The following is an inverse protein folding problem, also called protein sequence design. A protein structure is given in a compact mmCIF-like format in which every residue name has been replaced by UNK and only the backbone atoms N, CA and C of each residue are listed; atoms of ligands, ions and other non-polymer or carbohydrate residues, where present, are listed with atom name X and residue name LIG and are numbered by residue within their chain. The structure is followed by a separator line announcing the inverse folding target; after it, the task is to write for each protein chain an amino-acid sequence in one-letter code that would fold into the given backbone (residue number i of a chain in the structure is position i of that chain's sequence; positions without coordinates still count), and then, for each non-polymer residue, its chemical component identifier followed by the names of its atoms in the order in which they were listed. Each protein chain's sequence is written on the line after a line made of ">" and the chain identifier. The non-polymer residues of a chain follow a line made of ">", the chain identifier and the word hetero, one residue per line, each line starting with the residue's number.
data_IF_601826073215
#
_entry.id   IF_601826073215
#
_cell.length_a   1.000
_cell.length_b   1.000
_cell.length_c   1.000
_cell.angle_alpha   90.00
_cell.angle_beta   90.00
_cell.angle_gamma   90.00
#
_symmetry.space_group_name_H-M   'P 1'
#
loop_
_entity.id
_entity.type
_entity.pdbx_description
1 polymer ?
#
# COMPACT_ATOMS: atom_id res chain seq x y z
N UNK A 1 -40.52 38.50 42.99
CA UNK A 1 -38.80 37.33 42.70
C UNK A 1 -38.09 37.89 41.44
N UNK A 2 -36.75 37.48 41.64
CA UNK A 2 -35.51 38.09 40.87
C UNK A 2 -35.19 37.73 39.38
N UNK A 3 -34.86 38.65 38.88
CA UNK A 3 -34.50 38.54 37.35
C UNK A 3 -33.11 37.96 37.00
N UNK A 4 -32.83 37.42 36.62
CA UNK A 4 -31.61 36.55 35.52
C UNK A 4 -32.29 35.83 34.04
N UNK A 5 -32.04 36.55 32.80
CA UNK A 5 -31.45 36.12 31.79
C UNK A 5 -30.18 35.40 32.13
N UNK A 6 -29.47 33.73 31.99
CA UNK A 6 -28.56 33.95 31.59
C UNK A 6 -28.79 32.47 30.31
N UNK A 7 -27.91 33.24 29.23
CA UNK A 7 -27.42 32.61 27.79
C UNK A 7 -25.99 31.41 28.59
N UNK A 8 -26.56 30.29 28.28
CA UNK A 8 -25.86 29.32 28.16
C UNK A 8 -25.99 28.37 26.50
N UNK A 9 -24.85 29.46 25.58
CA UNK A 9 -24.59 29.09 24.95
C UNK A 9 -23.74 27.67 25.01
N UNK A 10 -24.17 26.44 24.71
CA UNK A 10 -23.10 25.33 24.83
C UNK A 10 -23.29 25.47 22.64
N UNK A 11 -22.19 25.71 23.02
CA UNK A 11 -21.38 25.45 21.76
C UNK A 11 -20.83 24.20 21.94
N UNK A 12 -21.90 23.20 21.48
CA UNK A 12 -21.66 21.90 20.78
C UNK A 12 -20.94 21.98 19.47
N UNK A 13 -20.03 21.67 19.32
CA UNK A 13 -19.76 21.96 17.51
C UNK A 13 -20.35 20.64 17.10
N UNK A 14 -21.84 20.89 16.60
CA UNK A 14 -21.93 20.11 15.91
C UNK A 14 -21.38 19.99 14.59
N UNK A 15 -20.94 18.60 14.71
CA UNK A 15 -21.00 17.52 13.89
C UNK A 15 -22.72 17.80 12.94
N UNK A 16 -22.68 18.74 12.06
CA UNK A 16 -23.67 18.78 10.96
C UNK A 16 -23.45 17.62 10.13
N UNK A 17 -24.29 16.52 10.54
CA UNK A 17 -24.16 15.69 9.57
C UNK A 17 -25.20 16.02 8.75
N UNK A 18 -25.02 16.54 7.62
CA UNK A 18 -25.70 17.38 6.51
C UNK A 18 -25.01 16.81 5.01
N UNK A 19 -24.52 15.72 5.00
CA UNK A 19 -24.04 14.95 3.94
C UNK A 19 -25.15 14.40 3.18
N UNK A 20 -26.42 15.12 2.41
CA UNK A 20 -27.30 15.00 1.67
C UNK A 20 -27.28 14.27 0.13
N UNK A 21 -26.24 14.02 -0.27
CA UNK A 21 -25.34 13.36 -1.06
C UNK A 21 -26.45 11.90 -1.08
N UNK A 22 -26.71 12.10 -2.51
CA UNK A 22 -27.30 10.45 -2.95
C UNK A 22 -26.12 9.59 -3.40
N UNK A 23 -25.35 9.05 -2.47
CA UNK A 23 -24.58 7.98 -3.21
C UNK A 23 -24.82 6.66 -4.21
N UNK A 24 -23.61 6.64 -5.07
CA UNK A 24 -24.27 5.71 -6.30
C UNK A 24 -23.63 4.46 -5.75
N UNK A 25 -24.00 3.67 -5.08
CA UNK A 25 -23.34 2.48 -5.08
C UNK A 25 -22.28 2.07 -6.08
N UNK A 26 -21.04 1.96 -5.47
CA UNK A 26 -19.84 1.46 -6.69
C UNK A 26 -19.51 -0.09 -6.44
N UNK A 27 -19.66 -1.22 -6.86
CA UNK A 27 -18.86 -2.21 -6.88
C UNK A 27 -17.05 -2.11 -6.91
N UNK A 28 -16.91 -2.96 -5.34
CA UNK A 28 -15.58 -2.66 -5.16
C UNK A 28 -14.57 -3.81 -6.37
N UNK A 29 -13.38 -3.74 -6.89
CA UNK A 29 -12.98 -4.59 -7.73
C UNK A 29 -12.25 -5.22 -6.85
N UNK A 30 -12.27 -6.47 -6.83
CA UNK A 30 -11.28 -7.49 -6.51
C UNK A 30 -10.16 -8.17 -7.72
N UNK A 31 -10.35 -7.93 -8.80
CA UNK A 31 -8.94 -8.51 -9.66
C UNK A 31 -9.38 -7.01 -10.69
N UNK A 32 -8.53 -6.52 -11.34
CA UNK A 32 -8.58 -5.38 -12.43
C UNK A 32 -7.68 -5.96 -13.45
N UNK A 33 -7.64 -5.41 -14.84
CA UNK A 33 -6.75 -5.54 -15.68
C UNK A 33 -5.19 -5.18 -15.71
N UNK A 34 -5.31 -3.84 -14.68
CA UNK A 34 -3.64 -3.25 -14.54
C UNK A 34 -3.23 -4.28 -13.65
N UNK A 35 -3.99 -5.14 -12.65
CA UNK A 35 -3.14 -6.07 -12.06
C UNK A 35 -2.63 -7.45 -12.75
N UNK A 36 -3.38 -7.86 -14.05
CA UNK A 36 -2.94 -8.63 -14.63
C UNK A 36 -1.70 -8.34 -15.59
N UNK A 37 -2.21 -6.88 -15.73
CA UNK A 37 -0.42 -6.42 -17.09
C UNK A 37 0.76 -6.52 -15.52
N UNK A 38 0.71 -5.88 -14.44
CA UNK A 38 1.98 -5.75 -13.75
C UNK A 38 2.46 -7.39 -13.47
N UNK A 39 1.50 -8.22 -13.23
CA UNK A 39 1.70 -9.14 -12.91
C UNK A 39 2.38 -10.23 -13.76
N UNK A 40 1.76 -10.14 -15.31
CA UNK A 40 2.72 -10.31 -16.43
C UNK A 40 4.01 -10.01 -16.16
N UNK A 41 4.08 -8.93 -15.98
CA UNK A 41 5.76 -7.75 -16.23
C UNK A 41 6.31 -8.59 -15.45
N UNK A 42 5.72 -8.77 -14.31
CA UNK A 42 6.58 -9.04 -12.84
C UNK A 42 7.10 -10.52 -13.71
N UNK A 43 6.20 -11.68 -13.39
CA UNK A 43 6.63 -13.10 -14.23
C UNK A 43 7.77 -13.08 -14.85
N UNK A 44 7.15 -12.26 -16.45
CA UNK A 44 8.59 -12.16 -17.25
C UNK A 44 9.97 -11.63 -16.67
N UNK A 45 9.77 -10.67 -15.98
CA UNK A 45 10.99 -10.18 -15.68
C UNK A 45 11.72 -10.45 -14.40
N UNK A 46 11.06 -11.77 -14.05
CA UNK A 46 11.65 -12.85 -12.71
C UNK A 46 12.29 -13.53 -13.50
N UNK A 47 11.29 -14.33 -14.67
CA UNK A 47 12.37 -15.12 -15.59
C UNK A 47 12.54 -14.60 -16.30
N UNK A 48 13.31 -13.47 -16.55
CA UNK A 48 14.62 -13.30 -17.45
C UNK A 48 15.28 -13.15 -17.03
N UNK A 49 15.63 -12.43 -15.62
CA UNK A 49 16.76 -12.40 -14.84
C UNK A 49 17.03 -13.77 -14.61
N UNK A 50 16.25 -14.96 -14.48
CA UNK A 50 16.90 -16.59 -14.18
C UNK A 50 17.26 -16.83 -15.49
N UNK A 51 17.12 -16.61 -16.36
CA UNK A 51 17.70 -17.21 -17.71
C UNK A 51 18.59 -16.44 -18.66
N UNK A 52 18.72 -15.02 -17.66
CA UNK A 52 19.70 -14.31 -18.54
C UNK A 52 19.39 -13.55 -19.80
N UNK A 53 18.01 -13.41 -20.25
CA UNK A 53 17.11 -13.07 -21.15
C UNK A 53 16.31 -11.40 -21.21
N UNK A 54 16.98 -11.05 -19.75
CA UNK A 54 16.59 -9.59 -19.41
C UNK A 54 16.19 -8.47 -21.15
N UNK A 55 17.81 -8.33 -21.48
CA UNK A 55 17.74 -7.32 -23.07
C UNK A 55 16.52 -7.89 -23.65
N UNK A 56 16.51 -9.17 -24.18
CA UNK A 56 15.17 -10.24 -25.35
C UNK A 56 14.01 -9.94 -24.84
N UNK A 57 13.52 -9.62 -23.31
CA UNK A 57 12.09 -9.63 -23.36
C UNK A 57 12.01 -8.04 -22.62
N UNK A 58 13.19 -7.48 -22.78
CA UNK A 58 12.29 -5.92 -21.67
C UNK A 58 11.18 -5.14 -22.74
N UNK A 59 11.30 -5.01 -24.09
CA UNK A 59 10.10 -4.76 -24.97
C UNK A 59 8.48 -5.07 -24.29
N UNK A 60 8.61 -6.46 -24.27
CA UNK A 60 7.25 -7.23 -23.87
C UNK A 60 7.01 -6.58 -22.29
N UNK A 61 8.01 -6.65 -21.75
CA UNK A 61 7.94 -5.87 -20.19
C UNK A 61 7.81 -4.89 -20.14
N UNK A 62 7.98 -3.20 -20.98
CA UNK A 62 7.94 -2.36 -20.76
C UNK A 62 6.53 -2.34 -22.03
N UNK A 63 6.05 -3.08 -22.51
CA UNK A 63 4.40 -2.62 -23.11
C UNK A 63 3.57 -3.05 -22.15
N UNK A 64 3.60 -3.64 -20.89
CA UNK A 64 2.60 -4.18 -19.96
C UNK A 64 2.34 -2.76 -18.86
N UNK A 65 4.29 -2.47 -18.62
CA UNK A 65 4.34 -1.43 -17.54
C UNK A 65 3.61 0.29 -18.81
N UNK A 66 4.22 0.04 -19.80
CA UNK A 66 4.07 1.56 -20.06
C UNK A 66 2.02 1.55 -20.75
N UNK A 67 1.59 0.43 -20.87
CA UNK A 67 -0.40 0.90 -20.84
C UNK A 67 -0.48 1.04 -19.52
N UNK A 68 -0.02 0.87 -18.04
CA UNK A 68 -0.80 1.64 -17.14
C UNK A 68 0.17 3.15 -17.34
N UNK A 69 1.00 3.40 -17.28
CA UNK A 69 1.88 4.87 -17.01
C UNK A 69 0.71 5.74 -18.46
N UNK A 70 0.53 5.18 -19.41
CA UNK A 70 0.29 5.94 -20.57
C UNK A 70 -1.57 6.08 -19.77
N UNK A 71 -1.92 5.42 -19.19
CA UNK A 71 -3.37 5.59 -18.54
C UNK A 71 -3.53 6.32 -17.64
N UNK A 72 -2.45 6.19 -16.91
CA UNK A 72 -1.84 7.19 -15.86
C UNK A 72 -1.67 8.98 -16.27
N UNK A 73 -1.20 8.87 -17.33
CA UNK A 73 -1.05 10.46 -17.76
C UNK A 73 0.45 10.53 -17.12
N UNK A 74 1.55 9.74 -17.40
CA UNK A 74 2.64 9.95 -16.89
C UNK A 74 3.91 9.05 -17.92
N UNK A 75 5.28 9.59 -17.79
CA UNK A 75 6.01 9.73 -18.97
C UNK A 75 5.88 8.02 -18.78
N UNK A 76 6.40 7.54 -20.20
CA UNK A 76 6.21 6.10 -20.45
C UNK A 76 8.40 5.79 -20.38
N UNK A 77 8.43 4.90 -20.50
CA UNK A 77 9.98 3.94 -20.40
C UNK A 77 10.02 4.10 -22.14
N UNK A 78 11.13 4.17 -22.37
CA UNK A 78 11.68 4.13 -23.57
C UNK A 78 12.84 5.20 -23.92
N UNK A 79 13.07 5.02 -25.46
CA UNK A 79 14.18 5.80 -25.84
C UNK A 79 13.99 7.40 -26.55
N UNK A 80 12.72 7.52 -26.62
CA UNK A 80 12.52 8.76 -27.27
C UNK A 80 12.63 9.84 -26.38
N UNK A 81 12.51 11.30 -26.94
CA UNK A 81 12.29 12.31 -26.24
C UNK A 81 11.34 13.13 -25.62
N UNK A 82 11.35 12.93 -24.25
CA UNK A 82 10.74 12.84 -22.80
C UNK A 82 9.96 11.55 -22.63
N UNK A 83 10.86 10.31 -22.58
CA UNK A 83 10.78 9.20 -22.50
C UNK A 83 11.76 8.85 -21.36
N UNK A 84 11.50 8.05 -20.21
CA UNK A 84 12.30 7.35 -19.50
C UNK A 84 12.97 6.68 -20.12
N UNK A 85 14.40 6.47 -19.67
CA UNK A 85 15.00 5.28 -20.01
C UNK A 85 14.91 4.38 -19.21
N UNK A 86 14.82 3.33 -19.56
CA UNK A 86 14.48 2.21 -19.12
C UNK A 86 16.08 1.43 -18.38
N UNK A 87 15.93 0.68 -16.99
CA UNK A 87 16.98 0.29 -16.88
C UNK A 87 17.58 -1.03 -17.05
N UNK A 88 19.15 -0.53 -17.29
CA UNK A 88 19.93 -2.04 -17.99
C UNK A 88 19.55 -3.35 -17.22
N UNK A 89 19.32 -3.04 -15.65
CA UNK A 89 19.06 -4.56 -14.69
C UNK A 89 18.00 -5.00 -14.80
N UNK A 90 17.58 -6.29 -14.85
CA UNK A 90 16.21 -6.67 -14.53
C UNK A 90 15.92 -6.77 -12.83
N UNK A 91 16.82 -6.73 -11.86
CA UNK A 91 16.85 -6.13 -10.61
C UNK A 91 15.98 -4.65 -10.46
N UNK A 92 16.77 -3.75 -10.92
CA UNK A 92 16.41 -2.32 -11.10
C UNK A 92 14.49 -2.40 -11.67
N UNK A 93 14.52 -3.20 -13.25
CA UNK A 93 13.19 -3.21 -13.62
C UNK A 93 12.57 -4.11 -12.21
N UNK A 94 13.09 -4.93 -11.68
CA UNK A 94 11.85 -5.53 -10.46
C UNK A 94 11.46 -4.26 -9.84
N UNK A 95 12.63 -3.40 -9.37
CA UNK A 95 12.61 -2.79 -8.31
C UNK A 95 11.44 -1.69 -8.77
N UNK A 96 11.44 -1.16 -9.79
CA UNK A 96 10.38 -0.03 -10.86
C UNK A 96 9.29 -0.92 -10.85
N UNK A 97 9.22 -1.76 -11.22
CA UNK A 97 7.66 -2.55 -11.26
C UNK A 97 6.87 -2.75 -10.02
N UNK A 98 7.94 -3.25 -8.40
CA UNK A 98 7.25 -2.94 -7.49
C UNK A 98 6.90 -1.64 -6.81
N UNK A 99 7.08 -0.25 -7.51
CA UNK A 99 7.22 0.54 -6.82
C UNK A 99 5.95 1.10 -8.41
N UNK A 100 5.64 0.75 -9.39
CA UNK A 100 4.13 0.79 -9.94
C UNK A 100 2.78 -0.04 -9.10
N UNK A 101 3.28 -1.13 -9.07
CA UNK A 101 2.11 -1.95 -8.16
C UNK A 101 1.86 -1.12 -7.04
N UNK A 102 2.82 -0.65 -6.13
CA UNK A 102 2.26 0.34 -4.93
C UNK A 102 1.44 1.90 -5.67
N UNK A 103 2.24 1.99 -6.00
CA UNK A 103 1.24 3.33 -6.90
C UNK A 103 -0.15 3.08 -7.68
N UNK A 104 -0.39 2.07 -8.22
CA UNK A 104 -1.24 1.54 -9.07
C UNK A 104 -2.36 0.87 -8.44
N UNK A 105 -1.94 0.18 -7.62
CA UNK A 105 -2.96 -0.44 -6.48
C UNK A 105 -3.36 -0.78 -5.21
N UNK A 106 -2.95 0.95 -5.01
CA UNK A 106 -2.90 1.41 -3.53
C UNK A 106 -4.18 1.51 -3.25
N UNK A 107 -4.76 1.16 -2.09
CA UNK A 107 -5.70 1.12 -1.31
C UNK A 107 -6.84 -0.13 -1.97
N UNK A 108 -6.30 -1.47 -2.74
CA UNK A 108 -6.88 -2.40 -3.34
C UNK A 108 -7.04 -3.76 -2.61
N UNK A 109 -8.20 -4.03 -1.92
CA UNK A 109 -7.72 -5.90 -1.12
C UNK A 109 -7.08 -5.46 -0.12
N UNK A 110 -6.20 -5.15 0.26
CA UNK A 110 -5.43 -5.55 0.76
C UNK A 110 -3.64 -5.66 -0.14
N UNK A 111 -3.63 -5.87 -1.40
CA UNK A 111 -2.53 -5.93 -2.00
C UNK A 111 -1.13 -5.99 -1.65
N UNK A 112 -0.46 -4.28 -1.25
CA UNK A 112 0.35 -4.36 -0.72
C UNK A 112 0.54 -5.03 0.32
N UNK A 113 0.35 -5.22 1.56
CA UNK A 113 0.74 -6.75 2.54
C UNK A 113 1.39 -7.69 2.21
N UNK A 114 0.02 -8.17 0.92
CA UNK A 114 0.51 -9.24 0.47
C UNK A 114 2.05 -9.72 -1.00
N UNK A 115 2.07 -8.41 -1.02
CA UNK A 115 2.99 -8.33 -2.18
C UNK A 115 3.98 -7.90 -0.92
N UNK A 116 4.37 -7.53 -0.05
CA UNK A 116 5.63 -7.19 1.11
C UNK A 116 5.67 -8.46 1.45
N UNK A 117 5.15 -9.26 2.00
CA UNK A 117 5.02 -10.74 2.79
C UNK A 117 5.66 -11.77 1.40
N UNK A 118 4.90 -11.46 0.11
CA UNK A 118 5.58 -12.43 -0.72
C UNK A 118 7.23 -11.87 -1.42
N UNK A 119 7.34 -11.12 -1.55
CA UNK A 119 8.48 -10.63 -1.53
C UNK A 119 9.85 -10.48 -0.65
N UNK A 120 9.03 -11.05 0.89
CA UNK A 120 9.87 -10.91 1.90
C UNK A 120 10.87 -9.72 2.63
N UNK A 121 9.84 -8.50 2.37
CA UNK A 121 10.52 -7.05 2.12
C UNK A 121 9.27 -6.45 3.84
N UNK A 122 8.64 -7.53 3.87
CA UNK A 122 7.44 -6.78 5.44
C UNK A 122 8.01 -6.92 6.92
N UNK A 123 9.56 -7.83 6.65
CA UNK A 123 9.98 -6.76 7.86
C UNK A 123 11.07 -5.91 7.84
N UNK A 124 11.34 -5.68 6.92
CA UNK A 124 12.34 -4.24 6.68
C UNK A 124 10.96 -2.79 6.21
N UNK A 125 9.91 -3.25 5.68
CA UNK A 125 9.06 -2.28 5.47
C UNK A 125 8.06 -2.11 6.67
N UNK A 126 7.38 -3.26 7.21
CA UNK A 126 6.51 -2.81 8.40
C UNK A 126 6.73 -2.74 9.49
N UNK A 127 7.97 -2.92 9.98
CA UNK A 127 8.63 -2.91 11.41
C UNK A 127 9.38 -1.36 11.61
N UNK A 128 9.01 -0.68 12.65
CA UNK A 128 9.64 0.69 13.01
C UNK A 128 8.44 1.53 12.93
N UNK A 129 9.09 2.87 12.50
CA UNK A 129 8.31 4.38 12.63
C UNK A 129 7.83 4.63 11.36
N UNK A 130 6.33 4.74 11.25
CA UNK A 130 5.68 5.37 10.35
C UNK A 130 5.28 6.76 10.86
N UNK A 131 6.26 7.27 9.72
CA UNK A 131 6.02 9.35 9.54
C UNK A 131 4.76 9.74 8.93
N UNK A 132 3.93 10.99 9.96
CA UNK A 132 2.78 11.72 8.87
C UNK A 132 3.15 13.17 9.27
N UNK A 133 2.39 14.11 8.68
CA UNK A 133 2.30 15.54 9.16
C UNK A 133 1.53 15.18 10.74
N UNK A 134 2.15 16.47 11.27
CA UNK A 134 1.70 16.90 12.68
C UNK A 134 0.06 16.87 12.47
N UNK A 135 -0.48 16.45 13.10
CA UNK A 135 -2.19 16.10 12.69
C UNK A 135 -2.74 16.89 14.25
N UNK A 136 -1.69 16.72 15.32
CA UNK A 136 -2.12 17.92 16.53
C UNK A 136 -1.57 19.12 16.49
N UNK A 137 -0.97 19.68 15.43
CA UNK A 137 -0.62 21.18 15.10
C UNK A 137 -2.57 21.96 15.77
N UNK A 138 -2.15 22.87 16.21
CA UNK A 138 -2.92 24.08 16.40
C UNK A 138 -3.61 24.42 15.16
N UNK A 139 -5.15 25.01 15.17
CA UNK A 139 -5.77 25.53 13.95
C UNK A 139 -5.06 27.15 14.23
N UNK A 140 -4.31 27.51 12.79
CA UNK A 140 -3.85 28.09 12.54
C UNK A 140 -2.37 28.40 12.01
N UNK A 141 -1.41 27.34 13.04
CA UNK A 141 -0.58 26.94 12.62
C UNK A 141 -0.18 26.73 12.17
N UNK A 142 -0.11 26.67 11.05
CA UNK A 142 0.20 26.17 9.63
C UNK A 142 1.77 25.50 9.46
N UNK A 143 3.28 26.05 9.99
CA UNK A 143 4.50 25.64 9.99
C UNK A 143 4.65 24.45 11.12
N UNK A 144 3.88 24.73 12.05
CA UNK A 144 3.56 23.35 13.12
C UNK A 144 2.89 21.79 12.60
N UNK A 145 1.80 21.95 11.39
CA UNK A 145 1.14 21.31 10.90
C UNK A 145 2.77 20.17 10.05
N UNK A 146 3.53 20.97 8.82
CA UNK A 146 4.26 20.88 7.84
C UNK A 146 5.43 20.12 8.60
N UNK A 147 5.20 20.24 9.56
CA UNK A 147 6.38 19.07 10.75
C UNK A 147 6.37 17.48 10.41
N UNK A 148 6.93 16.71 9.91
CA UNK A 148 7.09 15.09 10.16
C UNK A 148 7.41 14.76 10.97
N UNK A 149 6.64 13.92 11.79
CA UNK A 149 6.25 13.35 13.07
C UNK A 149 6.02 11.29 12.66
N UNK A 150 6.29 11.06 13.56
CA UNK A 150 5.71 9.43 14.25
C UNK A 150 4.39 9.27 14.28
N UNK A 151 3.41 9.26 13.40
CA UNK A 151 2.10 8.71 13.87
C UNK A 151 2.16 7.24 14.68
N UNK A 152 3.19 6.69 14.37
CA UNK A 152 2.62 5.22 14.43
C UNK A 152 4.08 4.58 14.60
N UNK A 153 4.11 3.28 15.31
CA UNK A 153 5.54 2.79 15.85
C UNK A 153 5.07 1.25 15.52
N UNK A 154 5.28 0.52 14.18
CA UNK A 154 4.45 -0.74 13.92
C UNK A 154 5.80 -1.96 14.28
N UNK A 155 5.24 -3.50 14.84
CA UNK A 155 6.24 -4.22 14.83
C UNK A 155 5.75 -5.51 13.79
N UNK A 156 6.75 -5.97 13.17
CA UNK A 156 6.28 -6.86 12.45
C UNK A 156 6.96 -8.11 13.04
N UNK A 157 5.54 -9.23 13.55
CA UNK A 157 5.88 -10.42 14.13
C UNK A 157 6.03 -11.31 13.04
N UNK A 158 5.39 -11.69 12.25
CA UNK A 158 5.88 -13.12 10.85
C UNK A 158 5.35 -12.70 9.46
N UNK A 159 5.37 -13.43 8.95
CA UNK A 159 5.05 -13.87 7.49
C UNK A 159 3.57 -14.64 7.60
N UNK A 160 3.21 -15.63 8.63
CA UNK A 160 2.56 -16.18 8.69
C UNK A 160 1.33 -15.98 9.60
N UNK A 161 0.16 -16.01 9.42
CA UNK A 161 -1.21 -15.63 10.68
C UNK A 161 -1.47 -16.64 11.30
N UNK A 162 -1.43 -16.71 12.73
CA UNK A 162 -1.65 -17.43 13.81
C UNK A 162 -2.24 -18.42 13.43
N UNK A 163 -2.35 -19.67 13.83
CA UNK A 163 -3.26 -20.62 14.25
C UNK A 163 -4.06 -20.35 15.22
N UNK A 164 -5.53 -20.36 15.35
CA UNK A 164 -6.37 -20.00 16.62
C UNK A 164 -6.03 -21.08 17.33
N UNK A 165 -5.68 -20.92 18.86
CA UNK A 165 -4.86 -21.66 19.64
C UNK A 165 -6.84 -22.62 19.96
N UNK A 166 -7.53 -22.43 19.72
CA UNK A 166 -8.81 -23.22 19.93
C UNK A 166 -8.92 -24.48 19.01
N UNK A 167 -8.40 -24.00 17.89
CA UNK A 167 -8.05 -25.50 16.98
C UNK A 167 -7.11 -26.36 17.04
N UNK A 168 -5.79 -25.77 17.13
CA UNK A 168 -4.78 -26.75 18.06
C UNK A 168 -5.19 -27.63 19.17
N UNK A 169 -5.96 -27.35 19.68
CA UNK A 169 -6.40 -27.92 21.15
C UNK A 169 -7.50 -28.89 20.98
N UNK A 170 -8.36 -28.72 19.76
CA UNK A 170 -9.09 -29.67 18.78
C UNK A 170 -8.45 -30.51 18.32
N UNK A 171 -7.31 -30.66 17.65
CA UNK A 171 -6.67 -31.19 17.10
C UNK A 171 -5.43 -31.75 16.92
N UNK A 172 -5.12 -32.20 17.90
CA UNK A 172 -3.54 -32.72 18.35
C UNK A 172 -1.89 -32.86 17.65
N UNK A 173 -2.89 -33.02 16.06
CA UNK A 173 -1.68 -33.52 15.12
C UNK A 173 -1.46 -32.13 14.68
N UNK A 174 -2.20 -30.65 14.73
CA UNK A 174 -2.25 -29.28 14.11
C UNK A 174 -1.15 -28.92 14.44
N UNK A 175 -0.03 -28.47 14.14
CA UNK A 175 1.23 -27.79 14.58
C UNK A 175 0.76 -26.17 13.90
N UNK A 176 1.30 -25.10 14.92
CA UNK A 176 1.62 -23.90 14.77
C UNK A 176 2.27 -23.72 13.35
N UNK A 177 2.03 -22.53 13.04
CA UNK A 177 3.30 -22.24 12.14
C UNK A 177 4.34 -21.15 12.88
N UNK A 178 5.46 -21.02 11.84
CA UNK A 178 6.54 -20.37 12.56
C UNK A 178 6.50 -18.90 13.09
N UNK A 179 7.44 -18.48 13.99
CA UNK A 179 7.26 -17.60 14.90
C UNK A 179 6.15 -17.69 15.95
N UNK A 180 4.94 -17.89 15.85
CA UNK A 180 3.84 -18.35 16.83
C UNK A 180 3.99 -19.69 18.20
N UNK A 181 5.62 -20.14 18.28
CA UNK A 181 5.29 -20.81 18.74
C UNK A 181 5.50 -20.11 20.29
N UNK A 182 4.99 -20.08 21.51
CA UNK A 182 5.18 -19.77 23.20
C UNK A 182 6.63 -19.59 23.01
N UNK A 183 7.45 -19.27 23.18
CA UNK A 183 8.95 -19.01 23.64
C UNK A 183 9.95 -18.09 22.94
N UNK A 184 9.68 -17.46 21.91
CA UNK A 184 10.40 -16.58 21.73
C UNK A 184 10.01 -14.98 22.44
#
# INVERSE_FOLDING_TARGET
>A
TFRRKKDAEELSCGFEEENSGTYKSRHGSLYRLAEAYLSYAEALNEWSIENGTYAANLSEILKYVNRIRQRAGIPQYGYAEGEITPPASGEEMRTLIRQERRVELNCECGLRFNDLRRWKLAKDLLDGDFYAMNAYAQAGNRDDYYKRVVYETRKFISYWFPIPQDDIDKNTNLRQTPDWIAGN
#
